data_IF_069936487961
#
_entry.id   IF_069936487961
#
_cell.length_a   1.000
_cell.length_b   1.000
_cell.length_c   1.000
_cell.angle_alpha   90.00
_cell.angle_beta   90.00
_cell.angle_gamma   90.00
#
_symmetry.space_group_name_H-M   'P 1'
#
loop_
_entity.id
_entity.type
_entity.pdbx_description
1 polymer ?
#
# COMPACT_ATOMS: atom_id res chain seq x y z
N UNK A 1 -7.46 -26.96 -4.53
CA UNK A 1 -7.80 -25.46 -3.95
C UNK A 1 -6.55 -24.17 -4.55
N UNK A 2 -6.87 -23.72 -5.21
CA UNK A 2 -5.95 -22.52 -5.77
C UNK A 2 -5.54 -22.01 -4.64
N UNK A 3 -3.72 -21.57 -5.05
CA UNK A 3 -3.05 -21.35 -3.75
C UNK A 3 -3.80 -19.56 -3.46
N UNK A 4 -4.04 -19.08 -2.33
CA UNK A 4 -4.43 -17.93 -1.91
C UNK A 4 -3.58 -17.04 -1.78
N UNK A 5 -2.80 -16.11 -2.60
CA UNK A 5 -2.14 -15.58 -2.76
C UNK A 5 -1.91 -15.28 -1.90
N UNK A 6 -0.78 -15.26 -0.85
CA UNK A 6 -0.60 -14.74 0.50
C UNK A 6 -0.36 -12.95 0.43
N UNK A 7 -0.93 -12.35 0.85
CA UNK A 7 -0.45 -11.07 1.06
C UNK A 7 0.60 -10.28 0.35
N UNK A 8 1.67 -11.53 0.75
CA UNK A 8 3.13 -10.99 0.84
C UNK A 8 3.47 -11.00 -0.86
N UNK A 9 2.99 -12.36 -1.28
CA UNK A 9 3.26 -12.56 -2.78
C UNK A 9 2.38 -11.44 -3.47
N UNK A 10 1.12 -11.28 -3.62
CA UNK A 10 0.60 -9.69 -4.06
C UNK A 10 1.34 -8.42 -4.23
N UNK A 11 2.30 -8.69 -2.67
CA UNK A 11 2.91 -7.21 -2.47
C UNK A 11 4.01 -7.48 -3.48
N UNK A 12 4.75 -8.59 -3.67
CA UNK A 12 5.88 -8.88 -4.41
C UNK A 12 5.63 -8.48 -5.89
N UNK A 13 4.11 -8.88 -6.31
CA UNK A 13 4.28 -8.71 -7.88
C UNK A 13 3.60 -6.84 -8.18
N UNK A 14 3.45 -6.51 -6.95
CA UNK A 14 2.51 -4.82 -6.94
C UNK A 14 4.00 -4.15 -7.30
N UNK A 15 4.83 -4.73 -6.48
CA UNK A 15 6.58 -3.79 -6.36
C UNK A 15 6.79 -4.02 -7.95
N UNK A 16 6.92 -5.52 -8.37
CA UNK A 16 7.33 -5.59 -9.92
C UNK A 16 6.50 -5.15 -10.99
N UNK A 17 5.39 -4.77 -10.76
CA UNK A 17 4.34 -4.01 -11.79
C UNK A 17 4.84 -2.42 -11.74
N UNK A 18 4.91 -1.76 -9.99
CA UNK A 18 5.35 -0.24 -10.21
C UNK A 18 6.93 0.01 -10.72
N UNK A 19 7.84 -1.21 -10.42
CA UNK A 19 9.06 -1.05 -12.00
C UNK A 19 8.42 -1.04 -13.25
N UNK A 20 8.07 -2.04 -13.32
CA UNK A 20 7.93 -1.87 -15.09
C UNK A 20 6.68 -1.01 -15.86
N UNK A 21 6.44 0.20 -14.74
CA UNK A 21 5.59 1.43 -14.92
C UNK A 21 4.48 1.02 -15.12
N UNK A 22 3.70 -0.23 -14.88
CA UNK A 22 2.70 -0.45 -14.48
C UNK A 22 2.11 0.17 -13.14
N UNK A 23 1.49 1.19 -12.86
CA UNK A 23 1.42 2.11 -11.73
C UNK A 23 -0.01 1.01 -11.55
N UNK A 24 -1.06 0.87 -12.48
CA UNK A 24 -2.36 0.67 -12.00
C UNK A 24 -2.18 -0.47 -11.94
N UNK A 25 -1.60 -1.23 -12.61
CA UNK A 25 -1.79 -3.20 -11.80
C UNK A 25 -1.16 -3.40 -10.76
N UNK A 26 -0.32 -2.02 -10.67
CA UNK A 26 0.64 -2.55 -8.87
C UNK A 26 -0.65 -2.00 -7.71
N UNK A 27 -1.28 -0.87 -8.28
CA UNK A 27 -2.26 -0.15 -7.42
C UNK A 27 -3.14 -1.48 -6.82
N UNK A 28 -3.50 -2.22 -8.38
CA UNK A 28 -4.61 -2.82 -7.70
C UNK A 28 -4.40 -4.43 -6.91
N UNK A 29 -2.96 -4.90 -7.38
CA UNK A 29 -2.39 -5.69 -6.23
C UNK A 29 -1.96 -5.31 -4.76
N UNK A 30 -1.68 -4.28 -4.66
CA UNK A 30 -1.31 -3.73 -3.57
C UNK A 30 -2.96 -3.59 -2.46
N UNK A 31 -4.21 -3.25 -3.31
CA UNK A 31 -5.39 -3.52 -2.68
C UNK A 31 -5.80 -4.80 -2.38
N UNK A 32 -5.77 -5.90 -3.34
CA UNK A 32 -5.64 -7.08 -2.99
C UNK A 32 -4.97 -7.75 -1.85
N UNK A 33 -3.92 -7.46 -2.09
CA UNK A 33 -3.12 -7.65 -0.96
C UNK A 33 -3.76 -7.38 0.43
N UNK A 34 -4.36 -6.55 0.36
CA UNK A 34 -5.27 -5.49 1.94
C UNK A 34 -6.48 -5.69 1.91
N UNK A 35 -6.71 -6.61 1.10
CA UNK A 35 -8.50 -7.57 1.39
C UNK A 35 -8.21 -8.57 1.68
N UNK A 36 -6.72 -9.77 1.35
CA UNK A 36 -6.01 -10.38 1.90
C UNK A 36 -5.81 -10.25 3.51
N UNK A 37 -5.09 -9.49 3.47
CA UNK A 37 -4.25 -9.01 4.94
C UNK A 37 -4.30 -7.36 5.15
N UNK A 38 -5.39 -7.20 6.21
CA UNK A 38 -5.70 -5.10 6.14
C UNK A 38 -4.65 -4.69 7.10
N UNK A 39 -3.36 -5.37 7.68
CA UNK A 39 -2.36 -4.90 8.92
C UNK A 39 -1.22 -5.47 7.86
N UNK A 40 -1.12 -5.49 6.74
CA UNK A 40 0.10 -5.68 5.68
C UNK A 40 0.71 -3.93 5.94
N UNK A 41 1.29 -3.29 6.71
CA UNK A 41 2.07 -2.21 6.55
C UNK A 41 2.62 -2.14 5.36
N UNK A 42 3.43 -3.16 4.43
CA UNK A 42 3.98 -3.24 2.78
C UNK A 42 2.94 -2.60 2.29
N UNK A 43 2.19 -2.76 2.41
CA UNK A 43 0.98 -2.93 1.30
C UNK A 43 0.36 -1.68 1.74
N UNK A 44 0.24 -0.78 2.50
CA UNK A 44 -0.66 0.28 2.62
C UNK A 44 0.74 1.47 2.20
N UNK A 45 1.62 1.28 2.32
CA UNK A 45 2.88 2.30 1.76
C UNK A 45 2.79 2.08 0.33
N UNK A 46 3.33 0.76 -0.38
CA UNK A 46 2.87 0.46 -1.68
C UNK A 46 1.91 1.55 -2.01
N UNK A 47 1.05 1.22 -1.24
CA UNK A 47 -0.69 2.13 -2.35
C UNK A 47 -0.36 3.11 -2.01
N UNK A 48 0.41 4.40 -1.25
CA UNK A 48 0.13 5.46 -1.18
C UNK A 48 1.44 5.88 -2.02
N UNK A 49 2.62 5.15 -2.02
CA UNK A 49 3.39 5.59 -3.01
C UNK A 49 2.83 5.67 -4.54
N UNK A 50 2.16 4.53 -4.78
CA UNK A 50 1.49 4.72 -6.47
C UNK A 50 0.44 5.98 -6.44
N UNK A 51 -0.04 6.07 -4.95
CA UNK A 51 -1.32 7.66 -5.19
C UNK A 51 -0.41 9.05 -5.43
N UNK A 52 0.96 8.70 -4.82
CA UNK A 52 2.14 10.03 -4.66
C UNK A 52 2.21 10.07 -6.30
N UNK A 53 3.16 8.87 -6.74
CA UNK A 53 3.14 8.61 -8.03
C UNK A 53 2.29 8.98 -9.03
N UNK A 54 1.10 8.73 -9.18
CA UNK A 54 -0.44 9.59 -9.90
C UNK A 54 -0.08 11.17 -9.35
N UNK A 55 -0.21 11.67 -8.23
CA UNK A 55 -0.35 13.09 -7.98
C UNK A 55 -1.39 13.43 -7.20
N UNK A 56 -1.70 12.26 -6.89
CA UNK A 56 -3.51 11.99 -5.67
C UNK A 56 -2.51 11.88 -3.96
N UNK A 57 -1.90 13.18 -4.30
CA UNK A 57 -1.53 13.65 -2.59
C UNK A 57 -2.39 13.05 -1.74
N UNK A 58 -3.67 13.37 -1.88
CA UNK A 58 -4.91 14.11 -1.13
C UNK A 58 -5.46 12.57 -0.57
N UNK A 59 -4.98 11.59 -1.38
CA UNK A 59 -5.81 10.00 -1.59
C UNK A 59 -4.33 9.42 -1.17
N UNK A 60 -3.22 9.68 -1.16
CA UNK A 60 -2.34 9.13 -0.18
C UNK A 60 -2.39 9.00 1.53
N UNK A 61 -2.57 10.65 1.67
CA UNK A 61 -2.66 10.73 3.06
C UNK A 61 -3.42 10.37 3.65
N UNK A 62 -5.19 10.31 2.71
CA UNK A 62 -6.07 9.28 3.10
C UNK A 62 -5.43 8.00 3.67
N UNK A 63 -5.21 7.68 2.43
CA UNK A 63 -4.38 5.86 2.69
C UNK A 63 -3.71 5.94 4.03
N UNK A 64 -2.68 6.57 4.16
CA UNK A 64 -1.89 6.32 5.61
C UNK A 64 -2.49 7.03 6.22
N UNK A 65 -3.49 7.93 6.54
CA UNK A 65 -4.21 7.47 7.98
C UNK A 65 -5.22 6.45 8.45
N UNK A 66 -5.47 5.96 7.37
CA UNK A 66 -6.77 4.69 7.78
C UNK A 66 -5.73 3.43 7.87
N UNK A 67 -4.23 3.69 7.64
CA UNK A 67 -3.56 2.70 8.07
C UNK A 67 -3.11 2.69 9.79
N UNK A 68 -2.93 3.88 10.13
CA UNK A 68 -2.62 4.79 11.08
C UNK A 68 -3.66 4.37 12.31
N UNK A 69 -5.05 4.39 12.03
CA UNK A 69 -6.08 4.24 12.42
C UNK A 69 -6.22 2.82 12.52
N UNK A 70 -6.01 1.93 11.81
CA UNK A 70 -5.79 0.19 11.86
C UNK A 70 -4.66 0.32 13.03
N UNK A 71 -4.05 0.61 13.25
CA UNK A 71 -2.85 0.36 14.21
C UNK A 71 -1.66 -0.58 13.57
N UNK A 72 -1.57 -0.22 11.95
CA UNK A 72 -0.98 -1.27 11.09
C UNK A 72 0.47 0.28 11.14
N UNK A 73 0.31 1.42 10.99
CA UNK A 73 1.45 2.47 10.88
C UNK A 73 1.33 2.90 12.24
N UNK A 74 2.70 3.07 12.63
CA UNK A 74 2.97 3.73 14.15
C UNK A 74 3.38 5.26 13.84
N UNK A 75 2.09 6.01 14.33
CA UNK A 75 2.46 7.93 13.68
C UNK A 75 3.81 8.11 14.69
N UNK A 76 4.73 7.79 14.98
CA UNK A 76 6.26 7.95 15.60
C UNK A 76 7.02 9.15 14.68
N UNK A 77 7.11 8.54 13.51
CA UNK A 77 7.63 9.69 12.51
C UNK A 77 6.47 11.42 12.03
N UNK A 78 6.05 11.38 11.96
CA UNK A 78 5.12 12.39 11.11
C UNK A 78 5.02 13.56 12.34
N UNK A 79 5.15 13.73 13.81
CA UNK A 79 5.13 14.62 14.61
C UNK A 79 6.72 15.33 14.98
N UNK A 80 8.09 15.10 14.36
CA UNK A 80 9.06 15.54 14.73
C UNK A 80 9.86 16.77 13.42
N UNK A 81 8.96 16.70 12.68
CA UNK A 81 9.26 18.00 12.11
C UNK A 81 9.05 19.43 12.32
N UNK A 82 9.38 20.06 13.16
CA UNK A 82 8.86 21.09 14.00
C UNK A 82 10.13 22.07 13.64
#
# INVERSE_FOLDING_TARGET
MGAIASALGLIGRARAARQAGDGAGAEALYRQALACDPRQPDAWIGLASILVAKGDLRAAHETLLAAIARGVLVAEHLGQQA
#
